data_IF_359536465793
#
_entry.id   IF_359536465793
#
_cell.length_a   1.000
_cell.length_b   1.000
_cell.length_c   1.000
_cell.angle_alpha   90.00
_cell.angle_beta   90.00
_cell.angle_gamma   90.00
#
_symmetry.space_group_name_H-M   'P 1'
#
loop_
_entity.id
_entity.type
_entity.pdbx_description
1 polymer ?
#
# COMPACT_ATOMS: atom_id res chain seq x y z
N UNK A 1 -11.75 37.23 -2.68
CA UNK A 1 -11.84 36.80 -1.35
C UNK A 1 -13.77 36.26 -1.03
N UNK A 2 -14.68 36.53 -1.77
CA UNK A 2 -15.99 35.94 -1.46
C UNK A 2 -15.55 34.37 -1.62
N UNK A 3 -14.97 33.85 -2.51
CA UNK A 3 -14.82 32.39 -2.64
C UNK A 3 -14.66 31.36 -1.34
N UNK A 4 -13.52 32.07 -0.22
CA UNK A 4 -12.84 31.52 0.54
C UNK A 4 -13.81 31.43 1.76
N UNK A 5 -14.60 32.41 1.51
CA UNK A 5 -15.57 32.06 3.10
C UNK A 5 -16.77 31.18 2.75
N UNK A 6 -16.91 31.16 1.60
CA UNK A 6 -17.83 29.90 1.33
C UNK A 6 -17.39 28.81 2.05
N UNK A 7 -16.30 28.23 1.45
CA UNK A 7 -15.91 27.13 1.94
C UNK A 7 -15.71 26.68 3.55
N UNK A 8 -15.19 27.82 3.99
CA UNK A 8 -15.13 28.01 5.51
C UNK A 8 -16.62 27.63 6.25
N UNK A 9 -17.62 28.38 5.93
CA UNK A 9 -18.73 27.67 6.50
C UNK A 9 -19.23 26.72 6.16
N UNK A 10 -19.06 26.10 4.40
CA UNK A 10 -19.32 24.67 4.96
C UNK A 10 -18.72 23.85 5.58
N UNK A 11 -17.30 23.86 6.17
CA UNK A 11 -16.71 23.10 6.45
C UNK A 11 -17.10 23.20 8.40
N UNK A 12 -17.24 24.40 8.72
CA UNK A 12 -18.05 24.55 10.15
C UNK A 12 -19.34 24.14 10.12
N UNK A 13 -20.21 23.99 8.89
CA UNK A 13 -21.99 23.61 8.98
C UNK A 13 -21.30 22.30 9.07
N UNK A 14 -20.63 21.79 8.23
CA UNK A 14 -20.45 20.27 8.23
C UNK A 14 -19.94 19.80 9.57
N UNK A 15 -19.03 20.33 10.66
CA UNK A 15 -18.74 19.84 11.96
C UNK A 15 -19.68 20.07 12.89
N UNK A 16 -20.30 21.48 13.02
CA UNK A 16 -21.58 21.46 13.99
C UNK A 16 -22.71 20.30 13.81
N UNK A 17 -23.09 19.84 12.17
CA UNK A 17 -24.18 18.74 11.80
C UNK A 17 -23.23 17.46 12.70
N UNK A 18 -22.62 17.05 12.66
CA UNK A 18 -21.65 15.95 12.90
C UNK A 18 -21.76 15.71 14.28
N UNK A 19 -21.36 17.34 15.27
CA UNK A 19 -21.43 16.89 16.67
C UNK A 19 -23.30 16.53 17.47
N UNK A 20 -24.16 17.06 16.50
CA UNK A 20 -25.24 16.92 16.55
C UNK A 20 -26.09 15.79 16.36
N UNK A 21 -25.65 14.74 15.62
CA UNK A 21 -25.86 13.76 15.09
C UNK A 21 -25.77 12.88 16.18
N UNK A 22 -25.20 12.17 17.07
CA UNK A 22 -25.28 11.41 18.06
C UNK A 22 -26.25 11.77 19.05
N UNK A 23 -27.05 13.10 19.04
CA UNK A 23 -28.34 12.90 19.77
C UNK A 23 -29.50 12.80 19.36
N UNK A 24 -29.62 12.76 17.64
CA UNK A 24 -30.79 12.74 16.72
C UNK A 24 -30.50 11.32 16.53
N UNK A 25 -29.80 10.73 16.18
CA UNK A 25 -29.63 9.41 15.46
C UNK A 25 -30.13 8.17 16.47
N UNK A 26 -30.98 7.26 15.67
CA UNK A 26 -31.06 5.97 16.27
C UNK A 26 -29.87 5.26 17.23
N UNK A 27 -29.67 3.82 17.94
CA UNK A 27 -28.63 3.24 18.18
C UNK A 27 -27.64 2.73 16.86
N UNK A 28 -28.69 2.04 15.72
CA UNK A 28 -28.06 1.78 14.77
C UNK A 28 -27.57 2.37 13.54
N UNK A 29 -28.13 3.57 13.42
CA UNK A 29 -27.65 4.43 12.64
C UNK A 29 -26.79 5.46 13.12
N UNK A 30 -26.37 5.38 14.49
CA UNK A 30 -25.41 6.05 15.08
C UNK A 30 -23.86 4.64 15.07
N UNK A 31 -23.79 3.76 15.42
CA UNK A 31 -22.96 2.71 14.94
C UNK A 31 -22.66 2.81 13.67
N UNK A 32 -23.46 2.58 12.43
CA UNK A 32 -23.39 3.39 11.35
C UNK A 32 -22.27 4.49 10.60
N UNK A 33 -22.88 5.35 11.40
CA UNK A 33 -21.93 6.50 11.23
C UNK A 33 -20.79 6.50 11.40
N UNK A 34 -20.45 6.27 13.29
CA UNK A 34 -18.90 5.47 13.61
C UNK A 34 -18.37 5.28 12.73
N UNK A 35 -18.94 3.62 12.21
CA UNK A 35 -18.26 3.27 11.13
C UNK A 35 -17.54 3.79 9.80
N UNK A 36 -18.44 4.43 9.32
CA UNK A 36 -18.41 5.36 8.59
C UNK A 36 -17.03 6.46 8.23
N UNK A 37 -17.06 7.04 9.77
CA UNK A 37 -16.19 8.47 10.28
C UNK A 37 -15.00 7.58 10.08
N UNK A 38 -14.94 5.93 10.83
CA UNK A 38 -13.32 5.44 11.32
C UNK A 38 -12.99 5.35 9.64
N UNK A 39 -13.61 4.63 8.59
CA UNK A 39 -13.46 4.25 7.16
C UNK A 39 -12.96 6.18 6.24
N UNK A 40 -13.99 6.97 6.73
CA UNK A 40 -13.23 8.22 6.62
C UNK A 40 -11.43 8.68 6.40
N UNK A 41 -11.98 8.59 8.00
CA UNK A 41 -10.21 9.02 8.58
C UNK A 41 -9.21 7.83 7.71
N UNK A 42 -9.66 6.63 7.41
CA UNK A 42 -8.79 5.79 7.47
C UNK A 42 -8.23 6.25 5.68
N UNK A 43 -9.51 7.00 4.74
CA UNK A 43 -9.38 6.96 3.83
C UNK A 43 -8.33 8.56 3.19
N UNK A 44 -8.77 9.24 3.90
CA UNK A 44 -7.59 10.80 4.30
C UNK A 44 -6.64 10.43 4.63
N UNK A 45 -6.37 9.79 5.72
CA UNK A 45 -4.82 9.18 5.80
C UNK A 45 -4.06 8.76 4.85
N UNK A 46 -4.84 7.67 3.87
CA UNK A 46 -4.10 7.03 2.45
C UNK A 46 -4.09 8.20 1.87
N UNK A 47 -4.96 9.46 1.56
CA UNK A 47 -4.79 10.61 0.75
C UNK A 47 -3.95 11.50 1.08
N UNK A 48 -3.24 11.52 1.99
CA UNK A 48 -2.55 12.28 2.71
C UNK A 48 -0.90 11.83 2.05
N UNK A 49 -0.75 10.25 2.38
CA UNK A 49 0.62 9.61 2.47
C UNK A 49 0.83 9.90 1.30
N UNK A 50 -0.22 9.60 0.11
CA UNK A 50 0.26 9.38 -1.32
C UNK A 50 0.61 10.63 -1.74
N UNK A 51 -0.63 11.62 -1.39
CA UNK A 51 -1.20 12.91 -2.14
C UNK A 51 0.13 13.76 -1.81
N UNK A 52 0.18 14.44 -0.24
CA UNK A 52 0.81 15.37 0.02
C UNK A 52 2.23 15.09 0.65
N UNK A 53 1.94 13.69 1.14
CA UNK A 53 4.04 13.37 1.71
C UNK A 53 4.70 12.57 0.47
N UNK A 54 4.02 12.11 -0.61
CA UNK A 54 4.53 11.31 -1.83
C UNK A 54 5.32 10.11 -0.90
N UNK A 55 4.66 9.00 0.36
CA UNK A 55 5.16 8.32 0.75
C UNK A 55 4.08 7.17 0.32
N UNK A 56 4.63 5.93 -0.24
CA UNK A 56 4.34 4.70 -0.31
C UNK A 56 3.33 3.94 0.96
N UNK A 57 1.85 3.99 1.12
CA UNK A 57 1.39 3.45 1.99
C UNK A 57 1.78 1.75 1.81
N UNK A 58 1.93 1.46 3.40
CA UNK A 58 2.06 0.04 3.72
C UNK A 58 1.33 -0.81 2.31
N UNK A 59 0.15 -0.85 1.80
CA UNK A 59 -0.64 -1.78 1.34
C UNK A 59 0.23 -1.76 0.11
N UNK A 60 0.77 -0.37 -0.44
CA UNK A 60 1.10 -0.20 -2.18
C UNK A 60 2.48 -0.52 -1.55
N UNK A 61 3.42 -0.61 -0.69
CA UNK A 61 4.57 -1.16 -0.81
C UNK A 61 5.07 -2.60 -0.61
N UNK A 62 4.07 -3.29 -0.38
CA UNK A 62 4.19 -4.73 -0.61
C UNK A 62 4.25 -5.07 -2.01
N UNK A 63 3.64 -4.93 -2.89
CA UNK A 63 3.79 -4.49 -4.53
C UNK A 63 4.98 -3.97 -5.12
N UNK A 64 5.88 -3.31 -4.66
CA UNK A 64 6.72 -2.32 -4.93
C UNK A 64 8.11 -3.39 -4.51
N UNK A 65 7.74 -3.67 -3.11
CA UNK A 65 8.93 -4.89 -2.62
C UNK A 65 9.39 -5.86 -3.38
N UNK A 66 7.93 -6.91 -3.91
CA UNK A 66 8.60 -7.68 -4.72
C UNK A 66 9.18 -7.43 -6.47
N UNK A 67 8.61 -6.08 -6.77
CA UNK A 67 9.58 -5.99 -8.01
C UNK A 67 10.59 -5.58 -7.72
N UNK A 68 11.05 -5.07 -6.69
CA UNK A 68 12.66 -4.46 -5.96
C UNK A 68 13.18 -5.36 -5.75
N UNK A 69 12.69 -6.84 -4.97
CA UNK A 69 13.35 -7.84 -4.88
C UNK A 69 13.75 -8.32 -6.25
N UNK A 70 13.00 -8.63 -7.11
CA UNK A 70 13.76 -9.60 -8.32
C UNK A 70 14.64 -8.23 -8.77
N UNK A 71 14.45 -7.22 -8.86
CA UNK A 71 15.77 -6.21 -9.65
C UNK A 71 16.62 -6.36 -9.19
N UNK A 72 16.64 -6.68 -7.63
CA UNK A 72 17.86 -6.23 -6.81
C UNK A 72 18.72 -8.01 -6.99
N UNK A 73 17.44 -8.97 -6.69
CA UNK A 73 18.33 -10.21 -7.03
C UNK A 73 19.12 -10.26 -8.21
N UNK A 74 18.41 -10.29 -9.82
CA UNK A 74 19.68 -10.00 -11.06
C UNK A 74 20.81 -9.10 -10.70
N UNK A 75 20.66 -7.72 -9.88
CA UNK A 75 21.89 -7.02 -10.12
C UNK A 75 23.17 -7.80 -9.31
N UNK A 76 22.39 -8.41 -8.40
CA UNK A 76 23.32 -8.58 -7.18
C UNK A 76 24.26 -9.90 -8.05
N UNK A 77 23.29 -11.02 -8.90
CA UNK A 77 23.71 -11.95 -9.94
C UNK A 77 24.82 -11.05 -11.09
N UNK A 78 24.10 -10.52 -11.35
CA UNK A 78 25.23 -9.51 -12.78
C UNK A 78 26.34 -9.11 -12.21
N UNK A 79 26.47 -8.45 -10.50
CA UNK A 79 27.59 -7.70 -10.38
C UNK A 79 28.55 -9.21 -9.91
N UNK A 80 28.33 -10.81 -10.24
CA UNK A 80 29.18 -11.62 -9.67
C UNK A 80 28.88 -12.00 -8.55
N UNK A 81 27.89 -11.58 -7.48
CA UNK A 81 27.67 -11.81 -6.21
C UNK A 81 26.66 -12.72 -5.97
N UNK A 82 27.03 -13.73 -4.99
CA UNK A 82 25.61 -13.75 -3.90
C UNK A 82 25.01 -12.62 -3.11
N UNK A 83 23.57 -12.78 -2.73
CA UNK A 83 23.56 -11.84 -1.97
C UNK A 83 23.61 -12.39 -0.20
N UNK A 84 24.44 -11.34 0.48
CA UNK A 84 25.10 -10.96 1.66
C UNK A 84 25.00 -12.19 2.73
N UNK A 85 23.12 -12.47 3.27
CA UNK A 85 22.57 -13.21 3.77
C UNK A 85 23.32 -14.43 3.88
N UNK A 86 23.38 -15.11 2.63
CA UNK A 86 23.61 -15.96 2.01
C UNK A 86 25.19 -16.65 2.99
N UNK A 87 26.09 -15.61 2.86
CA UNK A 87 27.62 -16.06 3.39
C UNK A 87 27.22 -15.60 4.85
N UNK A 88 26.53 -15.13 5.77
CA UNK A 88 26.46 -15.16 7.19
C UNK A 88 25.84 -16.46 7.47
N UNK A 89 24.52 -16.86 6.47
CA UNK A 89 23.95 -18.27 6.93
C UNK A 89 24.77 -19.46 6.25
N UNK A 90 26.32 -19.59 6.26
CA UNK A 90 27.05 -20.41 5.32
C UNK A 90 26.52 -21.23 4.18
N UNK A 91 25.44 -20.64 3.90
CA UNK A 91 25.10 -20.99 2.23
C UNK A 91 25.63 -20.50 0.99
N UNK A 92 26.95 -21.36 1.11
CA UNK A 92 27.74 -21.45 -0.64
C UNK A 92 27.27 -21.78 -1.86
N UNK A 93 26.38 -22.24 -2.14
CA UNK A 93 25.55 -22.22 -3.63
C UNK A 93 24.47 -21.71 -3.85
N UNK A 94 24.13 -21.42 -4.92
CA UNK A 94 22.91 -20.43 -5.21
C UNK A 94 21.84 -21.60 -5.38
N UNK A 95 20.98 -21.17 -4.47
CA UNK A 95 19.80 -22.46 -4.45
C UNK A 95 18.99 -22.24 -6.09
N UNK A 96 18.35 -23.16 -6.50
CA UNK A 96 17.85 -23.26 -7.79
C UNK A 96 16.83 -22.25 -8.18
N UNK A 97 15.82 -21.43 -7.27
CA UNK A 97 14.65 -20.62 -7.38
C UNK A 97 15.21 -19.27 -7.31
N UNK A 98 16.42 -18.83 -7.29
CA UNK A 98 17.35 -17.80 -7.23
C UNK A 98 18.01 -17.49 -8.36
N UNK A 99 18.66 -19.04 -8.83
CA UNK A 99 19.30 -18.63 -10.53
C UNK A 99 18.42 -18.80 -11.59
N UNK A 100 17.18 -18.84 -11.34
CA UNK A 100 15.84 -18.23 -11.94
C UNK A 100 16.29 -16.08 -12.17
N UNK A 101 16.54 -15.75 -11.64
CA UNK A 101 16.85 -14.18 -11.64
C UNK A 101 18.38 -13.94 -12.84
N UNK A 102 18.73 -15.22 -12.40
CA UNK A 102 20.12 -14.50 -13.38
C UNK A 102 19.54 -14.23 -14.80
N UNK A 103 18.47 -14.63 -15.51
CA UNK A 103 18.03 -13.93 -16.89
C UNK A 103 17.37 -12.57 -16.49
N UNK A 104 17.43 -11.52 -17.68
CA UNK A 104 17.53 -10.45 -17.29
C UNK A 104 15.64 -10.47 -17.66
N UNK A 105 15.19 -10.78 -18.86
CA UNK A 105 13.78 -11.11 -18.95
C UNK A 105 13.16 -12.10 -18.09
N UNK A 106 13.11 -12.97 -17.91
CA UNK A 106 12.76 -13.91 -15.90
C UNK A 106 12.78 -12.90 -15.08
N UNK A 107 13.90 -11.90 -14.68
CA UNK A 107 13.85 -10.89 -13.45
C UNK A 107 12.52 -10.22 -14.16
N UNK A 108 12.17 -9.26 -15.12
CA UNK A 108 11.38 -8.37 -15.15
C UNK A 108 10.13 -8.95 -15.66
N UNK A 109 9.56 -9.85 -15.79
CA UNK A 109 8.49 -10.90 -16.21
C UNK A 109 8.31 -11.37 -14.33
N UNK A 110 9.31 -11.63 -13.47
CA UNK A 110 8.92 -12.24 -12.20
C UNK A 110 8.07 -10.71 -11.31
N UNK A 111 9.37 -9.69 -11.97
CA UNK A 111 8.84 -8.45 -10.86
C UNK A 111 7.69 -7.69 -11.35
N UNK A 112 6.94 -8.19 -12.63
CA UNK A 112 5.41 -7.79 -13.09
C UNK A 112 4.24 -8.91 -12.84
N UNK A 113 5.18 -10.24 -12.71
CA UNK A 113 3.70 -11.20 -12.46
C UNK A 113 3.60 -11.41 -10.86
N UNK A 114 4.71 -11.23 -10.36
CA UNK A 114 4.26 -11.79 -8.67
C UNK A 114 3.85 -10.96 -7.88
N UNK A 115 3.95 -9.04 -7.84
CA UNK A 115 3.24 -8.43 -7.65
C UNK A 115 1.15 -8.84 -8.03
N UNK A 116 1.08 -8.96 -9.70
CA UNK A 116 0.18 -9.19 -10.00
C UNK A 116 -0.75 -10.18 -9.74
N UNK A 117 0.17 -11.47 -9.42
CA UNK A 117 -0.99 -12.64 -8.85
C UNK A 117 -0.94 -12.57 -7.94
N UNK A 118 0.10 -11.72 -6.58
CA UNK A 118 -0.62 -11.74 -5.58
C UNK A 118 -1.69 -10.71 -5.09
N UNK A 119 -1.57 -9.95 -5.79
CA UNK A 119 -2.77 -8.87 -6.29
C UNK A 119 -3.92 -9.39 -6.51
N UNK A 120 -4.38 -10.59 -7.35
CA UNK A 120 -5.14 -11.54 -7.89
C UNK A 120 -5.48 -12.30 -7.32
N UNK A 121 -5.11 -12.84 -6.18
CA UNK A 121 -5.09 -13.66 -5.29
C UNK A 121 -5.88 -13.17 -3.92
N UNK A 122 -5.04 -12.09 -3.31
CA UNK A 122 -6.05 -11.02 -2.38
C UNK A 122 -7.19 -10.43 -2.64
N UNK A 123 -7.45 -10.37 -4.38
CA UNK A 123 -8.94 -9.81 -5.00
C UNK A 123 -9.48 -11.15 -4.97
N UNK A 124 -9.27 -12.13 -5.33
CA UNK A 124 -9.93 -13.16 -5.48
C UNK A 124 -11.06 -13.95 -4.32
N UNK A 125 -9.85 -13.60 -2.68
CA UNK A 125 -10.53 -13.83 -1.41
C UNK A 125 -10.91 -12.59 -0.63
N UNK A 126 -11.07 -11.67 -1.32
CA UNK A 126 -11.54 -10.59 -0.46
C UNK A 126 -12.90 -9.42 -1.70
N UNK A 127 -13.52 -10.02 -2.01
CA UNK A 127 -14.59 -9.45 -3.03
C UNK A 127 -15.80 -10.31 -2.25
#
# INVERSE_FOLDING_TARGET
MSYLYSKKTLVILGFVILLIMPFVLAPFNLNLLGRFLAYAILALGIGVLWGYAGILSLGHGIFFGFGAYAMAMYLTLQSGGMPDFMGWNGITELPWFWAIFSNPIVAIVLAIAVPMLFAGILGFFHI
#
